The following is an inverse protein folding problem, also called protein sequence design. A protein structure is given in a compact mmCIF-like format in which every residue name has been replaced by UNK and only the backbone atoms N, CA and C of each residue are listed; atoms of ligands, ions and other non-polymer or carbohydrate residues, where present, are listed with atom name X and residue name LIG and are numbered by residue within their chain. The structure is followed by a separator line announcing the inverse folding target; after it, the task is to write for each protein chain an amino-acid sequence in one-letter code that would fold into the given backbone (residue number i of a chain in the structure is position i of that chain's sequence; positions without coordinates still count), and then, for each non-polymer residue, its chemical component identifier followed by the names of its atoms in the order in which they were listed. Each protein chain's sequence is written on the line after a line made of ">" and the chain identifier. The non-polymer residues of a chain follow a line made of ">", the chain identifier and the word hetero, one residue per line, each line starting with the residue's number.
data_IF_286096170806
#
_entry.id   IF_286096170806
#
_cell.length_a   1.000
_cell.length_b   1.000
_cell.length_c   1.000
_cell.angle_alpha   90.00
_cell.angle_beta   90.00
_cell.angle_gamma   90.00
#
_symmetry.space_group_name_H-M   'P 1'
#
loop_
_entity.id
_entity.type
_entity.pdbx_description
1 polymer ?
#
# COMPACT_ATOMS: atom_id res chain seq x y z
N UNK A 1 -14.92 4.09 -50.58
CA UNK A 1 -14.35 3.26 -50.39
C UNK A 1 -13.06 3.77 -50.10
N UNK A 2 -12.34 4.32 -48.87
CA UNK A 2 -11.56 5.51 -48.15
C UNK A 2 -10.50 5.79 -48.82
N UNK A 3 -9.93 6.46 -49.15
CA UNK A 3 -8.37 6.82 -49.36
C UNK A 3 -6.93 6.53 -48.67
N UNK A 4 -7.84 7.26 -47.41
CA UNK A 4 -7.01 7.35 -46.24
C UNK A 4 -7.06 5.47 -45.77
N UNK A 5 -7.84 4.35 -45.55
CA UNK A 5 -7.85 3.14 -45.36
C UNK A 5 -6.99 2.49 -46.12
N UNK A 6 -6.91 2.82 -47.54
CA UNK A 6 -6.25 2.42 -48.77
C UNK A 6 -4.62 2.59 -48.71
N UNK A 7 -4.45 3.89 -48.12
CA UNK A 7 -2.77 4.27 -48.41
C UNK A 7 -2.25 4.65 -46.60
N UNK A 8 -2.74 5.44 -45.90
CA UNK A 8 -2.27 6.25 -44.47
C UNK A 8 -2.69 4.96 -43.78
N UNK A 9 -4.16 4.31 -43.55
CA UNK A 9 -4.38 3.23 -42.68
C UNK A 9 -3.77 2.08 -43.49
N UNK A 10 -3.48 1.49 -44.07
CA UNK A 10 -3.17 0.17 -44.96
C UNK A 10 -2.04 -0.25 -43.55
N UNK A 11 -1.08 1.02 -42.74
CA UNK A 11 -0.09 0.37 -41.74
C UNK A 11 -0.51 -0.20 -40.90
N UNK A 12 -1.68 0.04 -40.44
CA UNK A 12 -2.44 -0.48 -39.40
C UNK A 12 -3.34 -1.75 -39.41
N UNK A 13 -3.69 -2.14 -40.26
CA UNK A 13 -4.22 -3.29 -41.10
C UNK A 13 -4.20 -4.48 -39.96
N UNK A 14 -2.67 -4.82 -40.60
CA UNK A 14 -1.95 -5.77 -39.59
C UNK A 14 -0.81 -5.02 -38.22
N UNK A 15 -0.88 -5.82 -37.67
CA UNK A 15 0.10 -5.43 -35.95
C UNK A 15 1.39 -5.52 -36.38
N UNK A 16 2.65 -4.36 -37.34
CA UNK A 16 3.52 -4.87 -38.07
C UNK A 16 5.04 -4.55 -36.54
N UNK A 17 4.19 -3.91 -35.77
CA UNK A 17 5.57 -3.62 -34.61
C UNK A 17 4.44 -3.44 -33.55
N UNK A 18 5.12 -4.15 -32.28
CA UNK A 18 4.61 -3.29 -31.24
C UNK A 18 4.37 -1.96 -31.15
N UNK A 19 3.07 -1.52 -30.50
CA UNK A 19 2.54 -0.02 -30.10
C UNK A 19 2.40 0.81 -30.98
N UNK A 20 2.12 0.21 -32.26
CA UNK A 20 1.69 0.85 -33.41
C UNK A 20 0.57 1.55 -33.57
N UNK A 21 0.80 2.96 -32.85
CA UNK A 21 -0.27 3.64 -32.45
C UNK A 21 -0.67 4.99 -33.72
N UNK A 22 -1.58 5.35 -33.79
CA UNK A 22 -1.64 6.21 -34.77
C UNK A 22 -0.95 7.77 -34.41
N UNK A 23 -0.32 8.03 -33.32
CA UNK A 23 0.08 9.51 -32.73
C UNK A 23 1.69 9.14 -32.64
N UNK A 24 2.39 8.27 -33.45
CA UNK A 24 3.74 6.96 -33.07
C UNK A 24 4.10 6.85 -31.63
N UNK A 25 4.43 7.76 -30.91
CA UNK A 25 4.95 7.16 -29.56
C UNK A 25 3.67 7.54 -28.50
N UNK A 26 2.34 7.68 -28.96
CA UNK A 26 1.28 7.47 -28.19
C UNK A 26 0.36 6.94 -28.90
N UNK A 27 -0.79 6.65 -28.20
CA UNK A 27 -2.11 6.27 -28.62
C UNK A 27 -3.15 7.47 -29.48
N UNK A 28 -2.97 8.12 -29.12
CA UNK A 28 -3.93 9.72 -29.29
C UNK A 28 -3.07 10.64 -29.50
N UNK A 29 -3.01 11.35 -31.10
CA UNK A 29 -1.98 11.92 -31.07
C UNK A 29 -2.09 13.32 -30.45
N UNK A 30 -3.52 13.81 -30.32
CA UNK A 30 -4.19 15.17 -29.69
C UNK A 30 -4.27 14.96 -28.32
N UNK A 31 -4.03 13.69 -26.95
CA UNK A 31 -4.16 14.19 -26.19
C UNK A 31 -2.63 13.58 -26.01
N UNK A 32 -1.71 14.43 -25.31
CA UNK A 32 -0.49 13.95 -24.90
C UNK A 32 -0.05 13.55 -23.09
N UNK A 33 -1.25 13.72 -22.47
CA UNK A 33 -1.21 13.18 -21.16
C UNK A 33 -1.50 12.12 -21.16
N UNK A 34 -2.15 11.53 -21.83
CA UNK A 34 -2.49 10.05 -21.80
C UNK A 34 -1.42 9.05 -22.75
N UNK A 35 -0.14 8.41 -21.78
CA UNK A 35 0.70 7.33 -22.26
C UNK A 35 0.17 6.10 -21.31
N UNK A 36 -0.27 5.12 -21.59
CA UNK A 36 -0.42 4.15 -21.15
C UNK A 36 0.82 3.16 -20.63
N UNK A 37 0.64 2.52 -19.90
CA UNK A 37 1.77 1.76 -19.41
C UNK A 37 1.95 0.30 -19.91
N UNK A 38 3.03 -0.14 -19.90
CA UNK A 38 3.09 -1.43 -20.25
C UNK A 38 2.52 -2.18 -19.47
N UNK A 39 1.59 -3.25 -20.30
CA UNK A 39 0.87 -4.49 -19.27
C UNK A 39 1.92 -5.51 -18.60
N UNK A 40 1.42 -5.78 -17.58
CA UNK A 40 1.85 -7.06 -16.77
C UNK A 40 2.18 -8.20 -17.76
N UNK A 41 3.55 -8.90 -17.80
CA UNK A 41 3.57 -9.90 -18.83
C UNK A 41 2.80 -11.09 -18.04
N UNK A 42 2.59 -11.88 -18.75
CA UNK A 42 1.79 -13.37 -18.37
C UNK A 42 2.84 -14.11 -17.69
N UNK A 43 3.87 -14.32 -18.21
CA UNK A 43 5.18 -15.16 -17.07
C UNK A 43 5.17 -14.68 -15.96
N UNK A 44 5.48 -13.33 -15.92
CA UNK A 44 4.87 -12.56 -14.19
C UNK A 44 4.32 -12.29 -13.80
N UNK A 45 2.57 -12.53 -14.56
CA UNK A 45 1.45 -12.96 -13.52
C UNK A 45 1.99 -14.67 -13.42
N UNK A 46 1.97 -15.48 -13.32
CA UNK A 46 2.47 -16.66 -13.58
C UNK A 46 3.24 -16.80 -12.12
N UNK A 47 4.39 -16.37 -12.52
CA UNK A 47 5.62 -15.72 -11.31
C UNK A 47 4.82 -15.72 -9.96
N UNK A 48 4.12 -14.57 -10.18
CA UNK A 48 3.33 -13.78 -8.94
C UNK A 48 2.53 -15.08 -7.96
N UNK A 49 1.67 -15.40 -8.82
CA UNK A 49 0.78 -16.78 -8.40
C UNK A 49 1.21 -17.81 -8.22
N UNK A 50 2.00 -18.25 -8.77
CA UNK A 50 3.36 -19.82 -8.29
C UNK A 50 3.42 -19.30 -6.53
N UNK A 51 4.31 -18.27 -6.89
CA UNK A 51 4.74 -17.80 -5.37
C UNK A 51 3.59 -17.44 -4.03
N UNK A 52 3.10 -16.88 -4.48
CA UNK A 52 1.82 -16.65 -3.63
C UNK A 52 1.53 -18.11 -3.08
N UNK A 53 1.13 -18.86 -4.27
CA UNK A 53 0.33 -20.62 -3.86
C UNK A 53 1.34 -21.27 -3.12
N UNK A 54 2.81 -20.81 -3.21
CA UNK A 54 3.98 -21.82 -2.63
C UNK A 54 4.30 -21.69 -1.15
N UNK A 55 3.88 -19.90 -0.12
CA UNK A 55 3.39 -19.72 0.85
C UNK A 55 3.08 -18.50 0.77
N UNK A 56 1.56 -18.17 1.40
CA UNK A 56 0.77 -17.29 1.06
C UNK A 56 1.55 -16.38 2.36
N UNK A 57 2.20 -16.53 3.53
CA UNK A 57 2.61 -15.95 4.47
C UNK A 57 3.93 -15.45 4.34
N UNK A 58 4.63 -15.57 3.70
CA UNK A 58 6.24 -14.69 3.25
C UNK A 58 5.45 -14.39 2.21
N UNK A 59 5.10 -14.53 1.10
CA UNK A 59 4.99 -14.18 0.17
C UNK A 59 3.24 -13.46 0.12
N UNK A 60 3.06 -12.44 1.05
CA UNK A 60 1.94 -11.69 1.10
C UNK A 60 1.63 -10.70 0.06
N UNK A 61 0.56 -10.61 -0.22
CA UNK A 61 -0.05 -9.57 -1.51
C UNK A 61 1.16 -8.19 -0.98
N UNK A 62 1.23 -7.99 -0.25
CA UNK A 62 2.34 -6.56 0.01
C UNK A 62 3.60 -6.88 0.34
N UNK A 63 4.12 -8.58 0.16
CA UNK A 63 5.12 -8.63 0.03
C UNK A 63 5.55 -8.97 -2.01
N UNK A 64 4.61 -9.11 -1.93
CA UNK A 64 4.26 -9.14 -3.83
C UNK A 64 4.49 -8.61 -4.59
N UNK A 65 3.79 -6.98 -4.26
CA UNK A 65 3.19 -5.85 -4.33
C UNK A 65 4.59 -5.05 -4.78
N UNK A 66 5.41 -5.21 -3.45
CA UNK A 66 6.48 -3.92 -2.88
C UNK A 66 7.73 -5.00 -3.90
N UNK A 67 8.26 -5.68 -3.91
CA UNK A 67 8.78 -6.70 -4.89
C UNK A 67 9.20 -6.89 -6.33
N UNK A 68 7.61 -6.16 -6.75
CA UNK A 68 7.23 -5.94 -8.44
C UNK A 68 7.13 -4.93 -8.56
N UNK A 69 7.12 -3.96 -7.61
CA UNK A 69 6.14 -2.38 -7.88
C UNK A 69 4.84 -2.12 -8.78
N UNK A 70 4.43 -3.34 -7.97
CA UNK A 70 2.82 -3.05 -8.54
C UNK A 70 1.65 -2.65 -7.38
N UNK A 71 0.97 -2.46 -7.85
CA UNK A 71 -0.41 -1.81 -6.86
C UNK A 71 -0.67 -3.18 -6.30
N UNK A 72 -1.31 -2.87 -4.63
CA UNK A 72 -1.75 -4.00 -4.37
C UNK A 72 -3.38 -4.37 -4.96
N UNK A 73 -4.07 -3.99 -5.49
CA UNK A 73 -5.23 -4.11 -6.20
C UNK A 73 -4.45 -5.02 -7.69
N UNK A 74 -3.65 -4.72 -8.26
CA UNK A 74 -3.34 -5.16 -9.40
C UNK A 74 -2.62 -6.44 -9.19
N UNK A 75 -2.07 -6.78 -7.90
CA UNK A 75 -1.64 -8.07 -7.43
C UNK A 75 -2.67 -8.94 -7.04
N UNK A 76 -3.36 -8.63 -6.40
CA UNK A 76 -4.94 -8.60 -6.40
C UNK A 76 -5.15 -9.52 -7.54
N UNK A 77 -5.83 -8.57 -7.84
CA UNK A 77 -6.54 -9.25 -9.58
C UNK A 77 -5.49 -10.00 -10.54
N UNK A 78 -3.94 -10.14 -10.33
CA UNK A 78 -3.72 -11.00 -11.13
C UNK A 78 -4.00 -12.38 -10.37
N UNK A 79 -3.87 -12.51 -8.77
CA UNK A 79 -4.23 -13.63 -8.18
C UNK A 79 -5.07 -14.04 -8.52
N UNK A 80 -6.40 -12.96 -8.47
CA UNK A 80 -7.73 -13.74 -8.71
C UNK A 80 -7.60 -14.14 -10.11
N UNK A 81 -7.23 -13.72 -11.02
CA UNK A 81 -7.46 -14.09 -12.79
C UNK A 81 -6.72 -15.57 -12.97
N UNK A 82 -5.74 -15.55 -12.34
CA UNK A 82 -5.01 -16.95 -12.69
C UNK A 82 -5.47 -18.13 -11.55
N UNK A 83 -6.04 -17.24 -10.49
CA UNK A 83 -7.31 -18.91 -9.97
C UNK A 83 -7.98 -19.03 -10.96
N UNK A 84 -8.72 -18.15 -11.87
CA UNK A 84 -10.10 -18.41 -12.61
C UNK A 84 -9.27 -19.39 -13.58
N UNK A 85 -7.59 -18.74 -14.38
CA UNK A 85 -7.32 -19.68 -15.54
C UNK A 85 -6.99 -20.84 -14.58
N UNK A 86 -6.76 -21.29 -13.92
CA UNK A 86 -6.31 -22.81 -13.28
C UNK A 86 -7.69 -23.42 -13.19
N UNK A 87 -8.79 -22.89 -12.83
CA UNK A 87 -9.94 -23.37 -12.76
C UNK A 87 -10.39 -23.71 -14.01
N UNK A 88 -10.36 -22.72 -15.04
CA UNK A 88 -10.64 -23.33 -16.23
C UNK A 88 -10.13 -24.47 -17.16
N UNK A 89 -8.67 -24.86 -16.57
CA UNK A 89 -7.85 -25.85 -17.06
C UNK A 89 -8.38 -27.26 -16.50
N UNK A 90 -8.97 -26.84 -15.15
CA UNK A 90 -9.76 -27.76 -14.25
C UNK A 90 -10.82 -28.65 -15.33
N UNK A 91 -11.61 -27.57 -15.48
CA UNK A 91 -12.84 -27.99 -16.22
C UNK A 91 -12.24 -28.09 -17.58
N UNK A 92 -11.29 -28.15 -18.10
CA UNK A 92 -11.13 -28.61 -19.18
C UNK A 92 -11.83 -27.62 -20.71
N UNK A 93 -11.92 -26.43 -19.92
CA UNK A 93 -12.34 -25.37 -21.00
C UNK A 93 -11.22 -24.50 -22.04
N UNK A 94 -10.62 -24.10 -23.26
CA UNK A 94 -10.00 -24.04 -23.89
C UNK A 94 -9.82 -22.02 -23.40
N UNK A 95 -8.61 -22.24 -23.47
CA UNK A 95 -7.51 -21.15 -22.96
C UNK A 95 -7.30 -20.51 -24.58
N UNK A 96 -7.49 -19.09 -24.75
CA UNK A 96 -6.98 -18.21 -25.63
C UNK A 96 -5.38 -17.81 -25.64
N UNK A 97 -4.57 -18.77 -25.36
CA UNK A 97 -3.27 -18.31 -25.38
C UNK A 97 -2.48 -17.40 -26.19
N UNK A 98 -2.88 -18.09 -27.76
CA UNK A 98 -2.52 -17.94 -28.88
C UNK A 98 -2.83 -15.98 -29.21
N UNK A 99 -4.37 -15.61 -28.77
CA UNK A 99 -4.43 -14.35 -28.90
C UNK A 99 -3.91 -13.81 -27.47
N UNK A 100 -3.42 -13.94 -26.27
CA UNK A 100 -3.03 -13.50 -24.99
C UNK A 100 -1.10 -13.02 -25.76
N UNK A 101 -0.79 -14.14 -26.40
CA UNK A 101 0.53 -13.62 -27.07
C UNK A 101 0.43 -12.68 -28.08
N UNK A 102 -0.36 -12.64 -29.03
CA UNK A 102 -0.76 -11.81 -29.94
C UNK A 102 -0.71 -10.29 -29.43
N UNK A 103 -1.14 -10.31 -28.33
CA UNK A 103 -1.88 -8.71 -27.81
C UNK A 103 -0.73 -8.97 -26.77
N UNK A 104 0.27 -9.76 -25.95
CA UNK A 104 1.55 -8.65 -25.33
C UNK A 104 2.66 -8.39 -26.30
N UNK A 105 3.11 -8.82 -27.27
CA UNK A 105 3.63 -8.74 -28.25
C UNK A 105 2.60 -7.31 -29.16
N UNK A 106 1.38 -6.90 -29.30
CA UNK A 106 1.00 -5.49 -29.84
C UNK A 106 1.34 -4.60 -29.30
N UNK A 107 1.35 -5.08 -27.88
CA UNK A 107 1.38 -4.04 -26.45
C UNK A 107 2.81 -3.74 -26.21
N UNK A 108 3.98 -4.23 -27.14
CA UNK A 108 5.15 -4.12 -26.58
C UNK A 108 5.98 -4.57 -25.46
N UNK A 109 5.06 -5.77 -24.57
CA UNK A 109 5.57 -6.25 -23.22
C UNK A 109 6.87 -7.04 -23.47
N UNK A 110 7.00 -8.05 -24.49
CA UNK A 110 7.91 -8.85 -24.87
C UNK A 110 9.61 -7.71 -25.04
N UNK A 111 9.54 -6.43 -25.73
CA UNK A 111 10.49 -5.45 -25.51
C UNK A 111 10.64 -5.09 -24.31
N UNK A 112 9.33 -4.28 -23.78
CA UNK A 112 10.18 -3.84 -22.58
C UNK A 112 10.12 -5.19 -21.30
N UNK A 113 10.11 -6.21 -21.35
CA UNK A 113 11.13 -7.34 -21.28
C UNK A 113 12.30 -6.95 -20.73
N UNK A 114 12.60 -7.63 -22.45
CA UNK A 114 13.81 -7.17 -22.69
C UNK A 114 14.88 -6.10 -22.00
N UNK A 115 14.03 -4.89 -22.15
CA UNK A 115 14.89 -3.74 -22.13
C UNK A 115 14.82 -3.51 -20.29
N UNK A 116 13.75 -4.06 -19.51
CA UNK A 116 13.70 -3.38 -17.91
C UNK A 116 14.78 -4.70 -17.55
N UNK A 117 15.03 -5.84 -18.10
CA UNK A 117 16.21 -6.79 -17.79
C UNK A 117 17.20 -5.91 -17.74
N UNK A 118 17.90 -4.78 -17.99
CA UNK A 118 18.94 -3.91 -17.72
C UNK A 118 18.62 -2.82 -17.21
N UNK A 119 17.31 -2.21 -16.67
CA UNK A 119 17.16 -0.94 -16.38
C UNK A 119 16.12 -0.79 -14.71
N UNK A 120 16.52 -0.13 -13.97
CA UNK A 120 16.29 0.07 -12.59
C UNK A 120 15.58 0.28 -12.82
N UNK A 121 13.70 0.14 -12.01
CA UNK A 121 12.30 0.66 -11.88
C UNK A 121 12.74 2.29 -11.59
N UNK A 122 12.40 2.89 -12.69
CA UNK A 122 12.02 4.77 -12.75
C UNK A 122 11.46 4.96 -11.61
N UNK A 123 11.88 5.64 -10.67
CA UNK A 123 11.19 6.31 -9.22
C UNK A 123 9.94 6.84 -10.23
N UNK A 124 9.34 7.61 -11.02
CA UNK A 124 8.22 7.77 -11.53
C UNK A 124 6.98 6.85 -11.13
N UNK A 125 7.21 5.66 -12.23
CA UNK A 125 6.50 4.53 -11.66
C UNK A 125 5.99 4.14 -10.27
N UNK A 126 7.24 4.08 -9.20
CA UNK A 126 6.92 3.97 -8.15
C UNK A 126 6.36 5.04 -7.22
N UNK A 127 5.88 6.36 -7.62
CA UNK A 127 5.08 7.47 -7.06
C UNK A 127 3.55 7.02 -7.66
N UNK A 128 3.46 6.58 -9.23
CA UNK A 128 2.27 6.61 -9.49
C UNK A 128 1.48 4.93 -9.00
N UNK A 129 2.07 4.03 -7.99
CA UNK A 129 2.17 3.37 -7.83
C UNK A 129 1.29 3.18 -6.22
N UNK A 130 2.02 4.50 -5.34
CA UNK A 130 1.56 5.12 -3.97
C UNK A 130 0.48 6.03 -4.28
N UNK A 131 0.17 6.29 -5.50
CA UNK A 131 -0.92 7.43 -5.46
C UNK A 131 -2.37 6.33 -5.65
N UNK A 132 -2.22 5.53 -6.85
CA UNK A 132 -2.99 4.59 -7.15
C UNK A 132 -3.39 3.78 -5.28
N UNK A 133 -2.57 3.29 -4.63
CA UNK A 133 -3.17 2.72 -3.38
C UNK A 133 -3.26 4.11 -2.41
N UNK A 134 -2.79 4.89 -2.75
CA UNK A 134 -3.25 6.25 -1.80
C UNK A 134 -4.77 6.20 -1.46
N UNK A 135 -5.34 6.81 -3.23
CA UNK A 135 -6.64 7.06 -3.62
C UNK A 135 -7.56 5.69 -3.43
N UNK A 136 -7.15 4.28 -3.48
CA UNK A 136 -7.89 3.48 -3.19
C UNK A 136 -8.31 3.27 -1.70
N UNK A 137 -7.09 3.84 -0.34
CA UNK A 137 -7.89 4.04 0.85
C UNK A 137 -8.63 4.59 1.07
N UNK A 138 -9.02 5.98 0.48
CA UNK A 138 -9.88 7.26 0.24
C UNK A 138 -11.20 6.14 -0.32
N UNK A 139 -11.33 5.75 -1.70
CA UNK A 139 -12.27 5.54 -1.86
C UNK A 139 -13.11 4.39 -1.22
N UNK A 140 -12.84 3.58 -0.55
CA UNK A 140 -14.02 2.91 0.50
C UNK A 140 -14.56 1.66 -0.50
N UNK A 141 -14.06 0.94 0.41
CA UNK A 141 -14.91 -0.83 0.15
C UNK A 141 -16.24 -0.84 -0.68
N UNK A 142 -15.73 -1.26 -2.24
CA UNK A 142 -16.84 -1.28 -2.68
C UNK A 142 -17.74 -2.65 -2.75
N UNK A 143 -19.49 -2.88 -2.10
CA UNK A 143 -19.69 -4.02 -2.14
C UNK A 143 -20.04 -4.98 -3.32
N UNK A 144 -20.22 -4.51 -4.36
CA UNK A 144 -19.89 -5.26 -5.56
C UNK A 144 -18.55 -5.96 -5.99
N UNK A 145 -17.88 -5.62 -5.47
CA UNK A 145 -16.32 -6.40 -5.35
C UNK A 145 -15.96 -7.50 -4.65
N UNK A 146 -17.14 -7.22 -3.34
CA UNK A 146 -17.53 -8.57 -2.10
C UNK A 146 -17.84 -9.68 -2.76
N UNK A 147 -19.11 -9.51 -3.43
CA UNK A 147 -19.92 -10.08 -3.93
C UNK A 147 -19.15 -11.20 -5.00
N UNK A 148 -18.52 -10.21 -6.16
CA UNK A 148 -17.63 -11.28 -6.82
C UNK A 148 -16.18 -11.94 -6.26
N UNK A 149 -16.01 -11.51 -4.90
CA UNK A 149 -14.82 -12.67 -3.84
C UNK A 149 -15.42 -13.89 -3.79
N UNK A 150 -16.80 -13.78 -3.66
CA UNK A 150 -17.61 -14.80 -2.57
C UNK A 150 -17.95 -16.22 -3.88
N UNK A 151 -18.27 -15.70 -4.92
CA UNK A 151 -18.56 -16.56 -5.74
C UNK A 151 -17.01 -17.20 -6.60
N UNK A 152 -16.75 -16.90 -6.80
CA UNK A 152 -15.61 -17.72 -7.80
C UNK A 152 -14.03 -18.29 -6.82
N UNK A 153 -14.32 -19.04 -5.74
CA UNK A 153 -13.63 -19.50 -4.72
C UNK A 153 -13.95 -21.27 -4.19
N UNK A 154 -14.99 -21.66 -4.81
CA UNK A 154 -15.05 -22.90 -5.15
C UNK A 154 -16.71 -23.18 -5.85
N UNK A 155 -16.77 -24.92 -6.17
CA UNK A 155 -18.10 -25.03 -6.01
C UNK A 155 -18.83 -25.71 -5.08
N UNK A 156 -19.27 -24.72 -3.80
CA UNK A 156 -19.47 -25.76 -2.56
C UNK A 156 -20.93 -26.36 -2.64
N UNK A 157 -20.63 -27.36 -2.46
CA UNK A 157 -22.14 -28.58 -2.16
C UNK A 157 -22.97 -27.40 -0.92
N UNK A 158 -24.07 -27.16 -1.63
CA UNK A 158 -25.03 -26.40 -0.53
C UNK A 158 -25.01 -27.02 0.91
N UNK A 159 -24.69 -26.14 1.54
CA UNK A 159 -24.42 -26.39 3.58
C UNK A 159 -23.04 -25.88 3.90
N UNK A 160 -21.78 -25.45 3.47
CA UNK A 160 -20.73 -25.18 3.91
C UNK A 160 -20.08 -24.14 3.61
N UNK A 161 -19.47 -23.27 4.62
CA UNK A 161 -18.87 -22.26 4.53
C UNK A 161 -17.25 -22.25 3.91
N UNK A 162 -17.02 -21.78 3.59
CA UNK A 162 -15.58 -21.51 2.38
C UNK A 162 -14.47 -20.66 3.27
N UNK A 163 -13.11 -21.56 3.32
CA UNK A 163 -12.16 -21.26 4.55
C UNK A 163 -11.35 -20.36 3.79
N UNK A 164 -10.98 -19.91 2.70
CA UNK A 164 -9.53 -18.93 1.69
C UNK A 164 -10.41 -17.58 2.00
N UNK A 165 -11.93 -17.31 1.98
CA UNK A 165 -12.24 -15.79 1.84
C UNK A 165 -11.91 -15.60 4.00
N UNK A 166 -12.11 -16.41 4.61
CA UNK A 166 -12.66 -16.15 5.94
C UNK A 166 -10.82 -16.24 6.29
N UNK A 167 -9.56 -16.42 5.75
CA UNK A 167 -8.11 -15.73 5.83
C UNK A 167 -8.00 -14.94 5.28
N UNK A 168 -8.35 -14.65 4.29
CA UNK A 168 -8.08 -12.73 3.79
C UNK A 168 -9.14 -11.72 4.36
N UNK A 169 -10.20 -12.40 4.80
CA UNK A 169 -10.57 -11.86 5.60
C UNK A 169 -10.45 -11.37 6.94
N UNK A 170 -9.93 -12.09 7.54
CA UNK A 170 -9.00 -12.27 8.43
C UNK A 170 -7.80 -11.00 8.70
N UNK A 171 -7.41 -11.99 7.58
CA UNK A 171 -5.57 -10.88 7.17
C UNK A 171 -6.49 -9.15 7.31
N UNK A 172 -7.24 -9.00 6.68
CA UNK A 172 -7.66 -7.56 6.16
C UNK A 172 -8.40 -6.55 7.47
N UNK A 173 -9.02 -7.47 8.52
CA UNK A 173 -9.67 -7.43 9.71
C UNK A 173 -8.77 -7.26 11.01
N UNK A 174 -7.81 -7.92 10.61
CA UNK A 174 -6.67 -7.67 11.70
C UNK A 174 -5.54 -6.59 11.50
N UNK A 175 -5.10 -6.31 9.58
CA UNK A 175 -4.51 -5.47 9.15
C UNK A 175 -5.51 -3.67 10.04
N UNK A 176 -6.50 -3.89 9.48
CA UNK A 176 -7.91 -2.80 9.99
C UNK A 176 -7.44 -2.68 11.84
N UNK A 177 -7.43 -3.37 12.93
CA UNK A 177 -7.23 -3.56 13.51
C UNK A 177 -5.84 -3.22 14.60
N UNK A 178 -4.94 -3.85 13.65
CA UNK A 178 -3.34 -3.09 13.96
C UNK A 178 -3.33 -1.74 13.78
N UNK A 179 -3.87 -0.88 12.43
CA UNK A 179 -3.77 -0.01 11.83
C UNK A 179 -4.64 0.81 13.38
N UNK A 180 -5.78 0.78 13.87
CA UNK A 180 -6.24 1.57 14.69
C UNK A 180 -5.87 1.62 16.24
N UNK A 181 -5.33 0.08 16.43
CA UNK A 181 -4.22 -0.09 17.50
C UNK A 181 -2.96 1.08 17.89
N UNK A 182 -2.40 1.04 16.22
CA UNK A 182 -1.11 1.98 16.52
C UNK A 182 -1.89 3.25 16.82
N UNK A 183 -2.95 4.03 16.16
CA UNK A 183 -3.49 5.27 16.18
C UNK A 183 -3.58 5.18 17.66
N UNK A 184 -4.30 4.55 18.41
CA UNK A 184 -4.68 4.64 19.89
C UNK A 184 -3.32 4.12 20.80
N UNK A 185 -2.19 3.94 20.33
CA UNK A 185 -1.12 3.58 20.76
C UNK A 185 -0.44 5.04 20.61
N UNK A 186 -0.60 5.49 19.53
CA UNK A 186 0.22 6.85 19.15
C UNK A 186 -0.67 8.12 20.09
N UNK A 187 -1.97 7.96 20.28
CA UNK A 187 -2.22 9.19 20.69
C UNK A 187 -2.55 8.78 21.93
N UNK A 188 -1.90 7.79 23.03
CA UNK A 188 -2.25 7.50 24.31
C UNK A 188 -1.26 9.30 25.18
N UNK A 189 -2.12 9.19 26.30
CA UNK A 189 -1.67 10.20 27.13
C UNK A 189 -0.30 9.94 27.66
N UNK A 190 0.72 9.23 27.21
CA UNK A 190 1.79 8.57 27.45
C UNK A 190 2.81 9.50 26.64
N UNK A 191 2.61 9.96 25.41
CA UNK A 191 3.34 10.40 24.22
C UNK A 191 2.29 11.97 24.06
N UNK A 192 1.22 12.00 24.64
CA UNK A 192 1.10 13.72 24.15
C UNK A 192 0.71 14.07 25.88
N UNK A 193 1.37 15.53 25.88
CA UNK A 193 1.27 15.78 27.11
C UNK A 193 -0.25 16.70 26.87
N UNK A 194 -1.11 16.33 27.81
CA UNK A 194 -2.71 17.20 28.31
C UNK A 194 -2.12 18.45 28.03
N UNK A 195 -2.89 19.07 27.17
CA UNK A 195 -2.87 20.96 27.36
C UNK A 195 -3.83 21.21 28.33
N UNK A 196 -3.96 21.97 29.36
CA UNK A 196 -5.07 22.47 29.91
C UNK A 196 -5.66 22.96 29.17
N UNK A 197 -7.11 23.09 28.91
CA UNK A 197 -8.15 24.20 28.65
C UNK A 197 -7.91 24.25 27.28
N UNK A 198 -8.01 23.12 26.40
CA UNK A 198 -8.49 22.97 24.92
C UNK A 198 -9.40 22.01 24.85
N UNK A 199 -10.57 22.45 23.68
CA UNK A 199 -11.40 21.54 23.64
C UNK A 199 -11.23 20.21 23.03
N UNK A 200 -11.70 18.99 23.78
CA UNK A 200 -11.86 17.64 22.59
C UNK A 200 -12.44 17.73 21.28
N UNK A 201 -12.62 18.89 20.60
CA UNK A 201 -13.26 18.91 19.56
C UNK A 201 -12.03 18.67 18.29
N UNK A 202 -12.16 17.88 17.43
CA UNK A 202 -11.04 17.18 16.27
C UNK A 202 -11.24 18.01 15.19
N UNK A 203 -12.02 19.44 15.21
CA UNK A 203 -12.05 20.40 14.13
C UNK A 203 -12.65 21.68 15.03
N UNK A 204 -12.27 22.64 14.93
CA UNK A 204 -12.32 23.66 15.39
C UNK A 204 -12.51 24.96 14.59
N UNK A 205 -13.73 25.27 14.23
CA UNK A 205 -13.70 26.33 13.06
C UNK A 205 -13.76 27.78 13.84
N UNK A 206 -12.66 28.82 13.37
CA UNK A 206 -12.76 30.09 13.85
C UNK A 206 -12.57 30.96 12.56
N UNK A 207 -13.69 32.03 13.26
CA UNK A 207 -14.41 33.10 12.47
C UNK A 207 -13.90 34.49 12.94
N UNK A 208 -12.98 34.89 12.91
CA UNK A 208 -12.07 36.53 13.20
C UNK A 208 -12.93 37.42 12.26
N UNK A 209 -13.15 38.62 12.58
CA UNK A 209 -13.83 39.49 11.85
C UNK A 209 -13.00 39.99 11.00
N UNK A 210 -12.58 40.18 9.73
CA UNK A 210 -12.08 40.71 8.52
C UNK A 210 -11.21 39.78 8.19
N UNK A 211 -11.24 38.63 8.61
CA UNK A 211 -10.20 37.69 8.19
C UNK A 211 -11.17 36.25 7.64
N UNK A 212 -10.33 35.83 6.92
CA UNK A 212 -11.31 34.62 6.15
C UNK A 212 -11.44 33.38 7.17
N UNK A 213 -12.43 32.37 7.60
CA UNK A 213 -12.49 31.24 8.18
C UNK A 213 -11.38 29.88 8.16
N UNK A 214 -10.97 30.02 9.12
CA UNK A 214 -9.66 29.30 9.30
C UNK A 214 -10.19 27.86 10.15
N UNK A 215 -9.87 26.63 9.58
CA UNK A 215 -10.43 24.95 10.27
C UNK A 215 -9.19 24.82 10.79
N UNK A 216 -9.17 24.70 12.18
CA UNK A 216 -7.73 24.11 13.07
C UNK A 216 -8.38 22.62 13.18
N UNK A 217 -7.64 21.50 12.33
CA UNK A 217 -7.61 19.94 12.81
C UNK A 217 -7.23 19.89 13.83
N UNK A 218 -7.21 19.07 14.53
CA UNK A 218 -6.41 18.56 15.80
C UNK A 218 -5.89 17.09 15.14
N UNK A 219 -4.51 17.24 14.82
CA UNK A 219 -4.00 15.83 14.41
C UNK A 219 -3.57 14.61 14.98
N UNK A 220 -3.63 15.48 16.34
CA UNK A 220 -2.92 14.23 17.62
C UNK A 220 -1.71 13.93 17.53
N UNK A 221 -1.36 12.89 18.01
CA UNK A 221 -0.18 11.68 18.13
C UNK A 221 0.11 11.00 16.39
N UNK A 222 -0.98 11.81 15.49
CA UNK A 222 -0.50 11.25 14.14
C UNK A 222 0.80 10.87 13.34
N UNK A 223 2.05 12.55 13.98
CA UNK A 223 2.89 12.82 13.26
C UNK A 223 3.93 12.27 14.46
N UNK A 224 3.57 11.16 15.58
CA UNK A 224 4.53 11.43 16.53
C UNK A 224 5.24 9.69 16.11
N UNK A 225 6.55 9.94 15.92
CA UNK A 225 7.23 8.41 16.00
C UNK A 225 7.33 7.68 17.73
N UNK A 226 6.30 6.63 17.69
CA UNK A 226 6.57 5.59 18.75
C UNK A 226 7.75 5.22 19.29
N UNK A 227 8.54 4.88 18.42
CA UNK A 227 10.28 4.35 18.83
C UNK A 227 11.04 5.58 19.32
N UNK A 228 10.90 6.51 18.49
CA UNK A 228 11.74 7.71 19.11
C UNK A 228 11.06 8.23 20.66
N UNK A 229 9.90 8.32 20.74
CA UNK A 229 9.01 8.37 21.92
C UNK A 229 9.71 7.98 23.01
N UNK A 230 9.70 6.61 22.26
CA UNK A 230 10.04 5.62 23.92
C UNK A 230 11.40 5.69 24.33
N UNK A 231 12.20 5.95 23.34
CA UNK A 231 13.64 5.89 23.33
C UNK A 231 14.02 7.42 24.27
N UNK A 232 13.19 8.41 23.83
CA UNK A 232 12.97 10.06 25.19
C UNK A 232 13.37 9.24 26.36
N UNK A 233 12.03 8.83 26.65
CA UNK A 233 11.18 8.25 27.65
C UNK A 233 12.11 7.46 28.64
N UNK A 234 13.19 6.34 28.13
CA UNK A 234 13.68 5.39 28.49
C UNK A 234 15.05 6.71 28.80
N UNK A 235 15.30 7.60 28.19
CA UNK A 235 16.60 8.11 28.29
C UNK A 235 16.27 9.41 29.31
N UNK A 236 15.05 9.97 29.43
CA UNK A 236 14.33 10.45 30.75
C UNK A 236 14.58 9.57 32.28
N UNK A 237 14.25 8.91 32.26
CA UNK A 237 14.12 7.69 33.26
C UNK A 237 15.60 7.72 33.61
N UNK A 238 16.11 7.31 32.85
CA UNK A 238 17.94 7.10 33.20
C UNK A 238 18.20 8.06 33.58
N UNK A 239 18.31 9.36 33.03
CA UNK A 239 18.76 10.90 33.67
C UNK A 239 18.20 11.16 34.88
N UNK A 240 16.37 10.49 35.48
CA UNK A 240 15.93 11.42 36.35
C UNK A 240 16.55 9.85 37.92
N UNK A 241 17.12 8.38 37.39
CA UNK A 241 17.45 7.75 38.10
C UNK A 241 18.74 7.88 38.59
N UNK A 242 19.80 8.82 37.94
CA UNK A 242 21.31 9.04 38.30
C UNK A 242 20.80 10.60 39.16
N UNK A 243 20.14 11.29 38.76
CA UNK A 243 20.51 12.58 39.03
C UNK A 243 19.36 11.91 40.87
N UNK A 244 18.21 11.09 41.16
CA UNK A 244 17.92 10.64 42.81
C UNK A 244 19.19 9.66 42.89
N UNK A 245 20.31 9.01 42.60
CA UNK A 245 21.23 8.39 43.16
C UNK A 245 22.30 9.68 44.22
N UNK A 246 22.47 10.17 42.69
CA UNK A 246 23.69 11.75 42.92
C UNK A 246 22.93 12.11 44.28
N UNK A 247 21.72 13.07 44.75
CA UNK A 247 21.03 13.34 45.39
C UNK A 247 21.04 12.49 46.68
N UNK A 248 20.92 11.54 46.60
CA UNK A 248 20.90 10.39 48.02
C UNK A 248 22.12 10.86 48.43
N UNK A 249 23.38 10.57 47.65
CA UNK A 249 24.72 10.44 48.19
C UNK A 249 25.30 11.83 48.94
N UNK A 250 24.51 12.75 48.48
CA UNK A 250 25.00 14.15 48.41
C UNK A 250 24.24 14.14 50.07
N UNK A 251 22.93 13.64 50.08
CA UNK A 251 22.38 13.92 51.06
C UNK A 251 22.72 12.82 52.67
N UNK A 252 23.49 11.64 52.19
CA UNK A 252 23.82 10.87 53.16
C UNK A 252 25.34 11.54 53.41
N UNK A 253 26.31 12.22 52.74
CA UNK A 253 27.45 13.19 53.25
C UNK A 253 26.88 14.45 53.59
N UNK A 254 25.93 14.79 53.93
CA UNK A 254 25.15 15.93 55.10
C UNK A 254 25.19 15.32 55.79
N UNK A 255 24.38 14.83 55.91
CA UNK A 255 23.63 13.86 57.76
C UNK A 255 25.07 13.49 58.15
N UNK A 256 25.88 13.00 57.29
CA UNK A 256 27.37 12.17 58.25
C UNK A 256 27.83 13.63 59.04
N UNK A 257 28.42 14.50 57.83
CA UNK A 257 28.39 16.06 58.49
C UNK A 257 27.90 16.60 59.71
N UNK A 258 26.21 16.74 59.16
CA UNK A 258 26.16 16.95 60.63
C UNK A 258 25.60 16.14 62.03
N UNK A 259 26.00 14.77 62.21
CA UNK A 259 26.10 14.05 62.96
C UNK A 259 27.67 14.03 63.63
N UNK A 260 28.66 14.14 62.81
CA UNK A 260 30.13 14.45 63.05
C UNK A 260 30.17 15.82 64.08
N UNK A 261 29.56 16.92 63.58
CA UNK A 261 29.65 18.04 63.54
C UNK A 261 27.96 18.58 65.37
N UNK A 262 27.59 17.35 65.43
CA UNK A 262 27.04 17.19 67.00
C UNK A 262 27.63 16.77 67.70
N UNK A 263 28.42 16.04 67.25
CA UNK A 263 29.48 15.11 68.60
C UNK A 263 30.99 15.79 69.02
N UNK A 264 31.05 16.85 68.43
CA UNK A 264 31.83 18.07 69.16
C UNK A 264 30.75 18.98 70.00
#
# INVERSE_FOLDING_TARGET
>A
LDIFLRDTGARFRDPIKPNNWLGGDRPFPLNHSFKPPVPVSDALRTQIYAKFMSDPVTHSVRALAAAHGLSLKRVDAILRLKGLEAHFNQENKPLQTGFQAGMEWCLGVTQHAEHSAFQRVPETAQADVREADALMEAEGNDPARLRYRKMFWEPVADGKDPVVPLLLERARTDGIRHAHQEEQSKNHSRFLTPQPGTSKEKVRMVAPPGRPMMKFSDVGGKFINKDESLKRIKKLAHRSSLKAKRRAVKGGEKDEAIREAAAE
#
